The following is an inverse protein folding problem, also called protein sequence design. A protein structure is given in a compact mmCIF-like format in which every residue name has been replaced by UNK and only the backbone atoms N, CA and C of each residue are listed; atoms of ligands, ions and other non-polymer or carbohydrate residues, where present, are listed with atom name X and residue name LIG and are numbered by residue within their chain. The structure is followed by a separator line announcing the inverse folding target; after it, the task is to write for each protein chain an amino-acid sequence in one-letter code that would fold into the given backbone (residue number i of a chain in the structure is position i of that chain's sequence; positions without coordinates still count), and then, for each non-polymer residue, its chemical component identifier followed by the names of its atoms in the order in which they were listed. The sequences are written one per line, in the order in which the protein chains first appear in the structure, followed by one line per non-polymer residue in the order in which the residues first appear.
data_IF_425207941061
#
_entry.id   IF_425207941061
#
_cell.length_a   1.000
_cell.length_b   1.000
_cell.length_c   1.000
_cell.angle_alpha   90.00
_cell.angle_beta   90.00
_cell.angle_gamma   90.00
#
_symmetry.space_group_name_H-M   'P 1'
#
loop_
_entity.id
_entity.type
_entity.pdbx_description
1 polymer ?
#
# COMPACT_ATOMS: atom_id res chain seq x y z
N UNK A 1 -30.35 -1.87 -7.49
CA UNK A 1 -28.81 -2.72 -7.30
C UNK A 1 -27.99 -2.29 -7.78
N UNK A 2 -27.17 -1.35 -7.18
CA UNK A 2 -26.02 -0.36 -7.96
C UNK A 2 -24.64 -1.19 -8.41
N UNK A 3 -24.01 -1.28 -9.50
CA UNK A 3 -22.98 -1.74 -10.20
C UNK A 3 -21.81 -1.59 -8.85
N UNK A 4 -21.69 -0.76 -8.11
CA UNK A 4 -20.66 -0.50 -7.56
C UNK A 4 -20.77 -1.54 -5.97
N UNK A 5 -21.99 -2.59 -5.69
CA UNK A 5 -22.06 -3.70 -5.21
C UNK A 5 -21.81 -4.86 -6.00
N UNK A 6 -21.62 -4.87 -7.43
CA UNK A 6 -20.58 -6.52 -8.11
C UNK A 6 -19.18 -5.78 -7.76
N UNK A 7 -18.54 -4.64 -7.20
CA UNK A 7 -16.94 -4.42 -7.86
C UNK A 7 -16.22 -5.49 -6.65
N UNK A 8 -17.05 -5.49 -5.30
CA UNK A 8 -16.20 -5.92 -4.02
C UNK A 8 -17.43 -7.31 -3.58
N UNK A 9 -16.91 -8.76 -3.29
CA UNK A 9 -17.52 -10.20 -3.13
C UNK A 9 -16.86 -10.55 -1.84
N UNK A 10 -17.41 -11.47 -1.51
CA UNK A 10 -17.18 -12.54 -0.65
C UNK A 10 -16.85 -13.74 -1.15
N UNK A 11 -15.44 -14.33 -1.17
CA UNK A 11 -15.40 -15.95 -1.65
C UNK A 11 -16.19 -16.81 -1.54
N UNK A 12 -16.71 -17.12 -0.30
CA UNK A 12 -17.19 -17.70 0.42
C UNK A 12 -18.42 -18.69 -0.38
N UNK A 13 -19.27 -17.13 -0.36
CA UNK A 13 -20.83 -17.15 -0.85
C UNK A 13 -20.88 -16.73 -2.35
N UNK A 14 -20.06 -15.77 -2.84
CA UNK A 14 -20.32 -14.85 -3.96
C UNK A 14 -21.01 -13.24 -3.25
N UNK A 15 -21.38 -13.33 -2.39
CA UNK A 15 -22.36 -11.95 -1.63
C UNK A 15 -21.58 -10.75 -2.42
N UNK A 16 -22.27 -10.14 -2.65
CA UNK A 16 -21.80 -8.43 -2.85
C UNK A 16 -21.58 -7.54 -1.23
N UNK A 17 -20.31 -7.15 -1.18
CA UNK A 17 -19.91 -6.30 -0.17
C UNK A 17 -19.90 -5.23 -0.66
N UNK A 18 -20.07 -3.89 0.41
CA UNK A 18 -19.90 -2.80 -0.26
C UNK A 18 -18.63 -2.24 0.30
N UNK A 19 -17.95 -1.42 -0.42
CA UNK A 19 -16.26 -1.10 -0.28
C UNK A 19 -16.47 -0.69 1.03
N UNK A 20 -16.96 0.25 1.82
CA UNK A 20 -16.67 0.46 3.13
C UNK A 20 -16.63 -1.01 4.31
N UNK A 21 -17.91 -2.14 3.61
CA UNK A 21 -17.22 -2.75 4.63
C UNK A 21 -16.29 -3.54 3.98
N UNK A 22 -15.94 -3.74 2.87
CA UNK A 22 -14.47 -4.32 2.52
C UNK A 22 -13.41 -3.73 3.02
N UNK A 23 -13.13 -2.49 3.26
CA UNK A 23 -12.29 -1.49 3.97
C UNK A 23 -12.14 -2.57 5.57
N UNK A 24 -13.08 -2.32 6.28
CA UNK A 24 -13.21 -2.70 7.25
C UNK A 24 -12.33 -4.08 7.64
N UNK A 25 -12.60 -4.87 6.94
CA UNK A 25 -12.18 -6.32 6.75
C UNK A 25 -10.87 -6.41 6.31
N UNK A 26 -10.61 -5.87 5.42
CA UNK A 26 -9.01 -5.83 4.71
C UNK A 26 -8.29 -5.05 6.13
N UNK A 27 -8.51 -3.81 6.73
CA UNK A 27 -7.93 -3.40 7.98
C UNK A 27 -7.63 -4.74 9.15
N UNK A 28 -8.47 -5.02 9.13
CA UNK A 28 -8.29 -6.13 10.55
C UNK A 28 -7.74 -7.00 9.81
N UNK A 29 -7.54 -7.43 8.45
CA UNK A 29 -6.52 -8.36 8.20
C UNK A 29 -5.15 -7.84 7.98
N UNK A 30 -4.99 -6.61 7.86
CA UNK A 30 -3.67 -5.85 7.18
C UNK A 30 -2.45 -6.09 8.63
N UNK A 31 -3.61 -5.55 9.93
CA UNK A 31 -2.68 -5.63 11.13
C UNK A 31 -1.78 -6.31 11.13
N UNK A 32 -2.53 -7.53 11.39
CA UNK A 32 -1.65 -9.06 11.67
C UNK A 32 -1.01 -9.40 10.63
N UNK A 33 -1.30 -9.37 9.26
CA UNK A 33 -0.39 -9.55 8.24
C UNK A 33 0.98 -8.82 8.28
N UNK A 34 0.85 -7.40 8.66
CA UNK A 34 2.15 -6.46 9.01
C UNK A 34 3.08 -7.19 10.45
N UNK A 35 2.48 -7.78 11.27
CA UNK A 35 2.85 -7.97 12.10
C UNK A 35 3.44 -9.26 12.11
N UNK A 36 3.10 -10.11 11.36
CA UNK A 36 4.01 -11.41 10.50
C UNK A 36 5.39 -11.19 9.70
N UNK A 37 5.11 -9.68 9.06
CA UNK A 37 6.16 -8.87 8.46
C UNK A 37 7.56 -9.05 9.42
N UNK A 38 6.88 -7.85 10.30
CA UNK A 38 7.57 -7.56 11.75
C UNK A 38 8.52 -8.27 12.69
N UNK A 39 8.00 -9.46 12.57
CA UNK A 39 8.82 -10.47 13.10
C UNK A 39 10.01 -10.70 12.49
N UNK A 40 10.48 -10.75 11.66
CA UNK A 40 11.41 -10.85 10.66
C UNK A 40 12.21 -9.65 10.43
N UNK A 41 13.25 -9.57 10.98
CA UNK A 41 14.19 -8.86 10.78
C UNK A 41 14.63 -7.96 9.16
N UNK A 42 14.46 -6.86 8.89
CA UNK A 42 14.85 -6.13 7.30
C UNK A 42 14.11 -7.06 6.56
N UNK A 43 12.45 -7.35 7.05
CA UNK A 43 11.39 -8.13 6.40
C UNK A 43 10.52 -6.80 6.03
N UNK A 44 10.35 -6.67 4.39
CA UNK A 44 9.40 -5.33 4.21
C UNK A 44 8.48 -6.37 3.43
N UNK A 45 7.16 -4.93 3.31
CA UNK A 45 6.34 -6.06 2.31
C UNK A 45 5.53 -4.67 0.81
N UNK A 46 5.68 -5.11 -0.03
CA UNK A 46 5.10 -4.01 -1.05
C UNK A 46 3.64 -3.89 -0.89
N UNK A 47 3.27 -2.78 -1.17
CA UNK A 47 1.86 -2.32 -1.26
C UNK A 47 1.17 -3.54 -2.03
N UNK A 48 1.83 -3.90 -2.92
CA UNK A 48 0.46 -4.98 -4.07
C UNK A 48 0.72 -6.41 -3.16
N UNK A 49 2.03 -7.04 -2.47
CA UNK A 49 1.80 -8.04 -1.69
C UNK A 49 0.85 -7.97 -0.70
N UNK A 50 0.78 -7.33 0.31
CA UNK A 50 0.15 -6.81 0.83
C UNK A 50 -1.75 -6.42 0.78
N UNK A 51 -1.80 -6.09 -0.16
CA UNK A 51 -2.74 -5.38 -1.47
C UNK A 51 -3.65 -7.37 -1.32
N UNK A 52 -2.87 -7.99 -1.92
CA UNK A 52 -3.12 -9.31 -2.05
C UNK A 52 -3.57 -10.07 -0.80
N UNK A 53 -2.35 -10.02 0.15
CA UNK A 53 -2.17 -10.75 1.37
C UNK A 53 -3.90 -10.74 2.56
N UNK A 54 -4.31 -9.56 2.16
CA UNK A 54 -5.53 -8.98 2.74
C UNK A 54 -6.91 -9.32 2.24
N UNK A 55 -6.51 -9.53 1.09
CA UNK A 55 -8.12 -10.24 0.27
C UNK A 55 -7.83 -11.21 0.19
N UNK A 56 -7.10 -12.20 0.32
CA UNK A 56 -7.05 -14.04 0.56
C UNK A 56 -7.30 -13.75 2.01
N UNK A 57 -6.62 -13.39 2.81
CA UNK A 57 -6.86 -13.27 4.70
C UNK A 57 -8.01 -13.09 5.13
N UNK A 58 -8.95 -12.20 4.17
CA UNK A 58 -10.08 -11.55 4.36
C UNK A 58 -11.79 -12.96 3.83
N UNK A 59 -10.99 -13.18 2.84
CA UNK A 59 -12.17 -13.82 2.07
C UNK A 59 -12.77 -12.87 1.11
N UNK A 60 -12.21 -11.78 1.49
CA UNK A 60 -13.26 -10.49 0.39
C UNK A 60 -12.48 -10.06 -0.85
N UNK A 61 -12.81 -10.10 -2.17
CA UNK A 61 -11.86 -9.77 -2.80
C UNK A 61 -12.89 -8.49 -3.92
N UNK A 62 -11.75 -7.90 -4.76
CA UNK A 62 -12.17 -6.99 -5.30
C UNK A 62 -11.56 -6.91 -7.01
N UNK A 63 -11.88 -6.32 -8.25
CA UNK A 63 -11.70 -5.96 -9.32
C UNK A 63 -11.07 -4.37 -9.49
N UNK A 64 -10.99 -4.25 -8.34
CA UNK A 64 -10.70 -2.41 -8.21
C UNK A 64 -9.14 -2.20 -7.75
N UNK A 65 -8.56 -1.86 -8.68
CA UNK A 65 -7.29 -1.22 -8.54
C UNK A 65 -6.58 -1.03 -7.10
N UNK A 66 -5.22 -1.67 -6.77
CA UNK A 66 -5.16 -1.11 -5.27
C UNK A 66 -5.06 -0.26 -4.90
N UNK A 67 -4.88 0.29 -5.83
CA UNK A 67 -3.95 2.11 -5.61
C UNK A 67 -5.43 3.03 -5.11
N UNK A 68 -6.31 2.62 -5.54
CA UNK A 68 -8.09 3.83 -4.98
C UNK A 68 -8.06 3.09 -3.94
N UNK A 69 -7.88 2.14 -3.12
CA UNK A 69 -8.44 1.67 -1.65
C UNK A 69 -7.60 1.01 -0.56
N UNK A 70 -6.43 0.85 -0.91
CA UNK A 70 -4.71 0.24 -0.03
C UNK A 70 -4.52 1.41 0.81
N UNK A 71 -4.71 2.49 0.09
CA UNK A 71 -4.44 3.25 0.89
C UNK A 71 -5.08 3.97 2.28
N UNK A 72 -6.58 3.56 1.91
CA UNK A 72 -7.40 3.98 3.35
C UNK A 72 -7.40 3.27 4.62
N UNK A 73 -6.78 1.85 3.55
CA UNK A 73 -6.77 0.87 4.55
C UNK A 73 -5.46 0.29 5.54
N UNK A 74 -4.31 1.44 4.99
CA UNK A 74 -3.24 2.05 5.38
C UNK A 74 -3.41 2.97 6.27
N UNK A 75 -4.40 3.74 6.19
CA UNK A 75 -5.10 4.98 7.01
C UNK A 75 -5.17 4.61 8.19
N UNK A 76 -6.16 3.51 8.34
CA UNK A 76 -6.80 2.71 9.14
C UNK A 76 -5.64 1.65 10.24
N UNK A 77 -4.85 1.52 10.27
CA UNK A 77 -3.82 0.34 10.21
C UNK A 77 -3.24 1.28 11.10
N UNK A 78 -2.91 2.56 10.63
CA UNK A 78 -1.73 3.79 11.34
C UNK A 78 -2.96 4.26 12.45
N UNK A 79 -3.64 4.34 12.43
CA UNK A 79 -4.60 4.65 13.68
C UNK A 79 -4.88 3.41 14.86
N UNK A 80 -4.69 2.31 14.45
CA UNK A 80 -4.89 1.34 15.25
C UNK A 80 -3.74 0.79 15.88
N UNK A 81 -2.59 1.11 15.00
CA UNK A 81 -1.13 1.09 15.49
C UNK A 81 -1.32 2.13 16.48
N UNK A 82 -1.38 3.00 16.29
CA UNK A 82 -1.19 4.32 17.38
C UNK A 82 -2.20 3.81 18.23
N UNK A 83 -3.53 3.92 18.41
CA UNK A 83 -4.56 3.68 19.29
C UNK A 83 -3.92 2.02 20.82
N UNK A 84 -2.72 1.26 19.55
CA UNK A 84 -2.49 0.17 20.64
C UNK A 84 -1.42 0.85 21.13
N UNK A 85 -0.71 1.83 20.82
CA UNK A 85 0.88 2.00 21.03
C UNK A 85 2.19 1.59 21.11
N UNK A 86 1.75 0.53 19.52
CA UNK A 86 2.97 -0.03 19.00
C UNK A 86 3.32 0.91 17.73
N UNK A 87 4.52 0.47 17.55
CA UNK A 87 5.33 1.24 16.04
C UNK A 87 4.30 1.10 15.04
N UNK A 88 4.53 1.99 14.30
CA UNK A 88 3.70 1.99 12.51
C UNK A 88 3.96 1.39 11.87
N UNK A 89 3.74 0.07 11.91
CA UNK A 89 3.49 -0.79 11.30
C UNK A 89 3.48 -0.36 9.47
N UNK A 90 2.86 0.39 9.29
CA UNK A 90 2.96 1.13 7.60
C UNK A 90 3.91 1.47 7.29
N UNK A 91 5.07 1.65 8.15
CA UNK A 91 6.38 1.62 8.12
C UNK A 91 7.56 0.67 6.99
N UNK A 92 6.84 -0.75 7.06
CA UNK A 92 7.44 -2.10 6.41
C UNK A 92 6.99 -1.96 5.32
N UNK A 93 5.66 -1.26 4.57
CA UNK A 93 5.37 -1.14 3.59
C UNK A 93 5.81 -0.34 2.25
N UNK A 94 6.60 -0.52 1.58
CA UNK A 94 7.04 -0.02 0.47
C UNK A 94 6.50 0.04 -0.91
N UNK A 95 7.11 0.88 -1.69
CA UNK A 95 7.08 0.78 -3.50
C UNK A 95 7.98 -0.74 -3.57
N UNK A 96 7.00 -0.78 -4.82
CA UNK A 96 8.69 -2.22 -5.71
C UNK A 96 9.35 -1.55 -6.39
N UNK A 97 9.22 -0.56 -6.89
CA UNK A 97 10.18 0.09 -7.76
C UNK A 97 11.62 0.50 -6.87
N UNK A 98 11.71 1.53 -5.59
CA UNK A 98 12.42 1.77 -5.19
C UNK A 98 12.96 1.23 -3.51
N UNK A 99 11.66 0.47 -3.50
CA UNK A 99 12.02 0.11 -1.91
C UNK A 99 11.31 1.32 -0.72
N UNK A 100 10.80 2.39 -0.84
CA UNK A 100 10.81 3.34 -0.25
C UNK A 100 9.33 3.41 0.57
N UNK A 101 9.18 4.21 1.35
CA UNK A 101 7.96 4.52 1.83
C UNK A 101 7.28 5.85 0.99
N UNK A 102 6.03 5.23 0.05
CA UNK A 102 5.50 6.12 -0.41
C UNK A 102 4.86 7.81 0.64
N UNK A 103 4.02 9.18 -0.21
CA UNK A 103 3.64 10.49 0.27
C UNK A 103 3.01 9.91 1.25
N UNK A 104 2.03 9.03 1.41
CA UNK A 104 1.01 8.60 2.54
C UNK A 104 1.62 7.87 4.12
N UNK A 105 3.08 8.01 3.83
CA UNK A 105 3.30 7.61 4.99
C UNK A 105 3.49 8.87 6.64
N UNK A 106 3.31 10.42 5.89
CA UNK A 106 3.00 11.82 5.98
C UNK A 106 1.95 11.40 7.25
N UNK A 107 0.40 10.18 7.05
CA UNK A 107 -0.21 9.85 7.82
C UNK A 107 0.18 9.47 9.36
N UNK A 108 1.44 8.70 9.22
CA UNK A 108 1.90 8.60 10.64
C UNK A 108 2.40 9.32 11.27
N UNK A 109 3.01 10.79 10.82
CA UNK A 109 3.31 11.70 11.76
C UNK A 109 2.14 12.45 12.03
N UNK A 110 1.14 13.19 11.12
CA UNK A 110 -0.19 13.52 11.70
C UNK A 110 -0.89 13.04 12.55
N UNK A 111 -0.65 11.64 12.54
CA UNK A 111 -1.86 10.84 14.02
C UNK A 111 -0.91 10.94 14.90
N UNK A 112 0.63 11.15 15.17
CA UNK A 112 1.62 10.92 16.40
C UNK A 112 1.70 12.71 16.99
N UNK A 113 0.91 13.53 16.14
CA UNK A 113 1.06 15.12 16.44
C UNK A 113 2.20 15.39 15.91
N UNK A 114 3.11 15.07 15.01
CA UNK A 114 4.41 15.69 14.31
C UNK A 114 4.51 16.21 12.82
N UNK A 115 5.18 17.20 13.01
CA UNK A 115 5.07 17.95 11.77
C UNK A 115 5.47 16.84 10.51
N UNK A 116 4.46 17.26 9.25
CA UNK A 116 5.31 16.79 8.16
C UNK A 116 6.30 16.77 7.37
N UNK A 117 6.63 15.93 7.09
CA UNK A 117 8.58 15.48 6.30
C UNK A 117 8.54 15.98 5.14
N UNK A 118 8.84 17.37 4.74
CA UNK A 118 8.50 17.67 3.21
C UNK A 118 9.58 16.58 2.29
N UNK A 119 11.18 16.41 2.81
CA UNK A 119 12.12 15.99 1.98
C UNK A 119 11.35 14.23 2.02
N UNK A 120 11.72 13.53 0.44
CA UNK A 120 11.70 11.87 0.77
C UNK A 120 12.80 11.37 1.84
N UNK A 121 13.77 11.85 1.65
CA UNK A 121 15.01 10.84 2.47
C UNK A 121 14.82 11.29 4.38
N UNK A 122 14.49 12.15 4.53
CA UNK A 122 13.69 12.88 5.63
C UNK A 122 12.39 11.81 6.30
N UNK A 123 11.91 11.41 4.98
CA UNK A 123 10.38 10.54 5.36
C UNK A 123 11.28 9.20 5.26
N UNK A 124 12.27 8.81 4.86
CA UNK A 124 12.60 7.19 4.39
C UNK A 124 13.61 7.12 5.70
N UNK A 125 14.75 8.46 5.95
CA UNK A 125 15.23 7.76 7.74
C UNK A 125 13.98 7.44 8.98
N UNK A 126 13.20 8.32 8.57
CA UNK A 126 12.12 8.28 9.74
C UNK A 126 11.12 7.02 9.73
N UNK A 127 11.16 6.37 8.52
CA UNK A 127 10.85 4.93 8.34
C UNK A 127 11.24 3.82 8.39
N UNK A 128 12.61 4.53 8.01
CA UNK A 128 13.82 3.25 8.69
C UNK A 128 13.85 2.76 10.12
N UNK A 129 13.78 4.48 11.24
CA UNK A 129 13.89 3.80 12.08
C UNK A 129 12.43 3.16 12.42
N UNK A 130 11.43 3.39 12.44
CA UNK A 130 10.34 2.88 12.89
C UNK A 130 10.40 1.50 12.27
N UNK A 131 10.62 1.15 10.85
CA UNK A 131 10.93 -0.19 10.94
C UNK A 131 11.70 -1.00 11.87
N UNK A 132 12.87 -0.66 12.54
CA UNK A 132 13.40 -1.29 13.51
C UNK A 132 12.62 -1.16 14.62
N UNK A 133 12.03 -0.43 15.14
CA UNK A 133 11.07 -0.64 16.45
C UNK A 133 10.17 -1.42 15.87
N UNK A 134 9.62 -1.75 15.37
CA UNK A 134 8.51 -2.59 14.61
C UNK A 134 9.63 -4.34 15.12
N UNK A 135 10.51 -4.12 14.13
CA UNK A 135 11.18 -5.49 14.46
C UNK A 135 11.61 -5.88 15.99
N UNK A 136 12.01 -4.79 16.72
CA UNK A 136 12.06 -4.75 18.21
C UNK A 136 10.97 -5.10 19.37
N UNK A 137 9.87 -4.27 19.00
CA UNK A 137 8.60 -4.76 18.99
C UNK A 137 7.79 -5.94 19.12
N UNK A 138 8.23 -6.64 17.77
CA UNK A 138 7.34 -7.38 17.86
C UNK A 138 8.32 -8.87 17.96
N UNK A 139 9.57 -8.67 18.66
CA UNK A 139 10.42 -9.70 18.46
C UNK A 139 11.31 -10.64 17.67
N UNK A 140 11.57 -9.71 16.34
CA UNK A 140 12.51 -10.27 15.33
C UNK A 140 13.68 -11.02 15.88
N UNK A 141 14.45 -11.88 15.01
CA UNK A 141 15.56 -12.28 15.40
C UNK A 141 16.48 -11.42 15.28
N UNK A 142 16.79 -10.18 16.49
CA UNK A 142 18.01 -8.99 15.61
C UNK A 142 19.15 -9.69 16.39
N UNK A 143 20.06 -8.65 15.87
CA UNK A 143 21.88 -9.28 15.98
C UNK A 143 21.66 -8.48 17.84
N UNK A 144 22.92 -8.83 18.69
CA UNK A 144 23.37 -9.04 19.70
C UNK A 144 22.80 -7.72 20.24
N UNK A 145 23.33 -6.85 19.02
CA UNK A 145 23.64 -5.21 19.17
C UNK A 145 22.27 -4.40 19.00
N UNK A 146 21.32 -5.36 19.26
CA UNK A 146 19.77 -4.68 19.10
C UNK A 146 19.32 -4.19 17.50
N UNK A 147 20.16 -4.40 16.06
CA UNK A 147 19.98 -4.05 15.18
C UNK A 147 20.11 -2.90 14.56
N UNK A 148 20.23 -2.13 13.49
CA UNK A 148 20.38 -1.06 12.47
C UNK A 148 19.22 -0.96 11.53
N UNK A 149 18.70 0.40 12.05
CA UNK A 149 18.28 0.42 10.70
C UNK A 149 18.11 0.49 9.51
N UNK A 150 17.39 -0.46 8.44
CA UNK A 150 18.08 -0.66 7.30
C UNK A 150 18.14 0.24 6.84
N UNK A 151 19.02 0.24 5.34
CA UNK A 151 18.44 1.18 4.38
C UNK A 151 17.59 0.33 2.98
N UNK A 152 17.00 1.29 2.65
CA UNK A 152 16.05 1.34 1.89
C UNK A 152 16.21 -0.25 0.75
N UNK A 153 17.28 -0.41 0.02
CA UNK A 153 17.79 -1.45 -0.63
C UNK A 153 18.00 -2.72 -0.18
N UNK A 154 18.42 -2.59 1.05
CA UNK A 154 18.69 -3.77 2.11
C UNK A 154 17.18 -4.63 2.50
N UNK A 155 16.47 -4.00 3.05
CA UNK A 155 14.96 -4.59 2.88
C UNK A 155 14.77 -5.64 1.60
N UNK A 156 14.53 -6.79 2.03
CA UNK A 156 14.26 -8.08 1.12
C UNK A 156 12.52 -8.08 1.40
N UNK A 157 12.02 -7.82 0.21
CA UNK A 157 10.30 -7.59 0.00
C UNK A 157 10.33 -9.28 0.77
N UNK A 158 9.20 -9.41 1.76
CA UNK A 158 8.03 -10.56 1.78
C UNK A 158 7.39 -10.87 0.95
N UNK A 159 7.35 -12.00 -0.25
CA UNK A 159 6.48 -12.52 -0.77
C UNK A 159 5.79 -13.12 0.18
N UNK A 160 4.82 -12.88 0.34
CA UNK A 160 3.68 -13.75 0.85
C UNK A 160 3.23 -15.04 0.81
N UNK A 161 3.78 -15.41 -0.96
CA UNK A 161 3.48 -16.52 -1.63
C UNK A 161 4.37 -16.12 -2.36
N UNK A 162 5.47 -17.48 -2.09
CA UNK A 162 6.18 -18.08 -3.93
C UNK A 162 4.94 -18.94 -4.27
N UNK A 163 3.75 -18.47 -4.95
CA UNK A 163 3.42 -19.24 -6.15
C UNK A 163 4.25 -20.06 -6.84
N UNK A 164 4.21 -21.27 -7.04
CA UNK A 164 5.15 -21.90 -7.74
C UNK A 164 4.97 -21.66 -9.01
N UNK A 165 6.12 -21.60 -9.32
CA UNK A 165 6.20 -21.00 -11.28
C UNK A 165 5.04 -21.83 -11.83
N UNK A 166 4.21 -21.01 -12.69
CA UNK A 166 3.52 -22.32 -13.44
C UNK A 166 4.46 -23.25 -14.27
N UNK A 167 3.77 -24.55 -14.12
CA UNK A 167 3.94 -25.35 -14.72
C UNK A 167 4.60 -24.81 -16.30
N UNK A 168 5.90 -25.56 -16.91
CA UNK A 168 6.06 -25.34 -18.07
C UNK A 168 4.61 -25.23 -18.99
N UNK A 169 4.40 -24.29 -20.03
CA UNK A 169 3.75 -24.61 -21.23
C UNK A 169 3.67 -26.39 -21.77
N UNK A 170 2.64 -26.92 -21.95
CA UNK A 170 2.95 -28.04 -22.84
C UNK A 170 3.29 -27.57 -24.29
N UNK A 171 4.12 -28.22 -24.61
CA UNK A 171 4.85 -27.63 -26.39
C UNK A 171 3.22 -27.46 -27.03
N UNK A 172 3.66 -26.16 -27.75
CA UNK A 172 1.91 -25.98 -28.98
C UNK A 172 2.20 -26.96 -29.50
N UNK A 173 1.28 -27.83 -29.81
CA UNK A 173 0.65 -28.52 -31.01
C UNK A 173 0.83 -27.34 -32.83
N UNK A 174 1.16 -27.59 -33.32
CA UNK A 174 0.97 -27.09 -34.66
C UNK A 174 0.18 -26.94 -34.77
N UNK A 175 -0.72 -26.00 -35.67
CA UNK A 175 -2.05 -26.15 -35.90
C UNK A 175 -2.08 -26.63 -37.06
N UNK A 176 -3.13 -27.11 -37.70
CA UNK A 176 -3.19 -28.24 -37.86
C UNK A 176 -3.35 -27.41 -39.57
N UNK A 177 -2.93 -28.17 -40.54
CA UNK A 177 -3.00 -27.38 -41.93
C UNK A 177 -3.91 -27.00 -42.54
N UNK A 178 -3.72 -25.69 -42.87
CA UNK A 178 -4.90 -24.86 -43.54
C UNK A 178 -5.15 -25.70 -44.60
N UNK A 179 -6.45 -25.96 -44.76
CA UNK A 179 -7.32 -26.36 -45.83
C UNK A 179 -7.07 -25.34 -46.71
N UNK A 180 -6.86 -25.97 -48.09
CA UNK A 180 -5.95 -25.15 -49.11
C UNK A 180 -7.36 -24.45 -49.73
N UNK A 181 -7.82 -23.31 -49.58
CA UNK A 181 -8.14 -22.29 -50.36
C UNK A 181 -8.67 -22.19 -51.86
N UNK A 182 -9.78 -23.08 -52.23
CA UNK A 182 -9.59 -23.15 -53.68
C UNK A 182 -9.61 -21.53 -53.84
N UNK A 183 -8.67 -21.59 -55.24
CA UNK A 183 -7.91 -20.92 -56.03
C UNK A 183 -9.46 -20.53 -57.07
N UNK A 184 -9.95 -19.88 -57.29
CA UNK A 184 -10.93 -19.21 -58.08
C UNK A 184 -10.44 -18.59 -58.90
N UNK A 185 -10.41 -19.50 -60.15
CA UNK A 185 -10.13 -19.09 -61.63
C UNK A 185 -11.10 -18.14 -61.94
N UNK A 186 -11.46 -16.97 -62.45
CA UNK A 186 -11.94 -16.17 -63.97
C UNK A 186 -13.50 -15.55 -63.04
N UNK A 187 -13.34 -14.33 -63.66
CA UNK A 187 -12.86 -13.48 -64.92
C UNK A 187 -13.49 -11.90 -64.42
N UNK A 188 -13.16 -10.89 -65.21
CA UNK A 188 -13.31 -10.21 -66.08
C UNK A 188 -13.79 -8.68 -64.89
N UNK A 189 -12.58 -7.68 -65.24
CA UNK A 189 -13.25 -6.32 -65.00
C UNK A 189 -13.93 -5.80 -65.88
N UNK A 190 -15.10 -4.37 -65.19
CA UNK A 190 -15.62 -3.41 -65.83
C UNK A 190 -15.10 -2.26 -64.55
N UNK A 191 -14.44 -1.63 -64.51
CA UNK A 191 -14.29 -0.20 -64.67
C UNK A 191 -15.08 0.32 -64.13
N UNK A 192 -14.04 1.62 -63.27
CA UNK A 192 -13.96 2.92 -63.40
C UNK A 192 -13.01 3.55 -62.88
N UNK A 193 -12.17 4.09 -63.00
CA UNK A 193 -11.18 5.59 -62.29
C UNK A 193 -11.23 5.86 -60.67
N UNK A 194 -9.73 5.97 -60.91
CA UNK A 194 -8.98 7.34 -60.36
C UNK A 194 -9.30 7.73 -59.29
N UNK A 195 -8.01 8.35 -58.47
CA UNK A 195 -6.66 8.43 -59.55
C UNK A 195 -6.01 8.72 -57.78
N UNK A 196 -4.72 7.66 -57.60
CA UNK A 196 -3.38 8.54 -57.00
C UNK A 196 -2.73 9.69 -57.55
N UNK A 197 -2.66 10.56 -56.27
CA UNK A 197 -1.36 11.20 -56.50
C UNK A 197 -0.56 11.53 -55.29
N UNK A 198 0.58 10.40 -55.36
CA UNK A 198 1.82 11.00 -54.05
C UNK A 198 2.09 12.14 -54.38
N UNK A 199 2.94 12.29 -53.29
CA UNK A 199 3.61 13.35 -52.64
C UNK A 199 4.39 14.38 -53.49
N UNK A 200 5.25 15.73 -53.01
CA UNK A 200 6.49 15.38 -51.69
C UNK A 200 6.80 15.99 -50.39
N UNK A 201 7.73 16.04 -49.92
CA UNK A 201 8.11 16.97 -48.93
C UNK A 201 8.50 18.11 -48.87
N UNK A 202 8.12 19.07 -47.55
CA UNK A 202 9.56 20.05 -47.41
C UNK A 202 9.78 21.55 -48.26
N UNK A 203 9.11 22.88 -47.09
CA UNK A 203 10.18 23.90 -46.66
C UNK A 203 9.39 24.73 -45.69
N UNK A 204 9.75 25.46 -45.40
CA UNK A 204 9.80 26.84 -44.34
C UNK A 204 8.68 27.49 -44.29
N UNK A 205 9.15 27.88 -43.19
CA UNK A 205 8.27 28.81 -41.87
C UNK A 205 7.97 29.94 -42.39
N UNK A 206 6.61 31.24 -41.94
CA UNK A 206 7.36 32.81 -41.48
C UNK A 206 6.31 32.94 -40.78
N UNK A 207 7.47 33.59 -39.61
CA UNK A 207 6.64 34.19 -37.99
C UNK A 207 5.46 34.82 -37.92
N UNK A 208 4.80 34.60 -36.89
CA UNK A 208 4.41 35.87 -36.21
C UNK A 208 3.24 36.98 -36.61
N UNK A 209 2.07 36.88 -35.82
CA UNK A 209 1.93 37.84 -34.73
C UNK A 209 0.63 37.17 -33.53
N UNK A 210 0.80 38.07 -32.52
CA UNK A 210 -0.15 38.14 -31.05
C UNK A 210 -1.63 38.21 -31.62
N UNK A 211 -2.14 37.45 -30.57
CA UNK A 211 -3.09 38.10 -29.53
C UNK A 211 -3.61 37.61 -28.45
N UNK A 212 -3.35 37.72 -27.20
CA UNK A 212 -4.60 37.86 -26.40
C UNK A 212 -5.71 36.76 -26.02
N UNK A 213 -5.79 36.63 -24.64
CA UNK A 213 -6.29 35.54 -23.98
C UNK A 213 -7.46 36.14 -23.07
N UNK A 214 -9.48 35.68 -23.30
CA UNK A 214 -10.19 36.11 -22.75
C UNK A 214 -11.44 34.85 -23.32
N UNK A 215 -12.12 33.74 -22.30
CA UNK A 215 -12.69 34.27 -20.93
C UNK A 215 -13.49 32.62 -20.01
N UNK A 216 -13.44 32.53 -18.98
CA UNK A 216 -13.86 31.20 -18.34
C UNK A 216 -15.12 30.84 -18.66
N UNK A 217 -15.31 29.52 -18.55
CA UNK A 217 -16.20 28.93 -17.64
C UNK A 217 -16.61 28.60 -16.28
N UNK A 218 -17.68 29.23 -15.68
CA UNK A 218 -17.96 29.13 -14.33
C UNK A 218 -19.10 28.01 -14.79
N UNK A 219 -19.92 27.11 -13.71
CA UNK A 219 -19.84 27.62 -12.28
C UNK A 219 -20.73 26.25 -11.58
N UNK A 220 -20.78 25.88 -10.56
CA UNK A 220 -21.58 25.03 -10.23
C UNK A 220 -21.45 23.53 -9.40
N UNK A 221 -21.19 23.75 -7.94
CA UNK A 221 -20.71 22.95 -7.05
C UNK A 221 -20.75 23.25 -5.27
N UNK A 222 -21.75 23.87 -4.71
CA UNK A 222 -21.55 25.17 -3.35
C UNK A 222 -21.01 23.61 -2.16
N UNK A 223 -20.15 24.46 -1.56
CA UNK A 223 -20.21 24.12 0.57
C UNK A 223 -21.08 25.66 0.93
N UNK A 224 -21.71 25.19 1.96
CA UNK A 224 -21.89 26.36 2.57
C UNK A 224 -21.09 26.64 3.66
N UNK A 225 -20.81 28.78 4.03
CA UNK A 225 -20.08 28.86 5.00
C UNK A 225 -20.52 29.20 6.04
N UNK A 226 -20.10 28.93 7.58
CA UNK A 226 -20.53 30.22 8.67
C UNK A 226 -19.91 30.87 8.67
N UNK A 227 -20.44 32.49 8.90
CA UNK A 227 -20.24 33.60 8.42
C UNK A 227 -20.19 34.28 10.23
N UNK A 228 -19.38 34.74 10.15
CA UNK A 228 -19.54 35.84 11.36
C UNK A 228 -18.20 35.95 12.73
N UNK A 229 -17.20 36.42 12.40
CA UNK A 229 -16.41 37.69 13.16
C UNK A 229 -15.44 38.43 12.48
N UNK A 230 -15.50 39.75 12.95
CA UNK A 230 -14.87 41.05 12.29
C UNK A 230 -13.44 41.12 11.91
N UNK A 231 -12.50 41.81 11.25
CA UNK A 231 -11.11 42.14 11.78
C UNK A 231 -11.08 43.51 12.49
N UNK A 232 -9.42 43.40 12.88
CA UNK A 232 -8.73 44.81 12.94
C UNK A 232 -6.97 44.55 13.29
N UNK A 233 -6.63 45.36 12.66
CA UNK A 233 -5.19 45.24 12.25
C UNK A 233 -3.91 45.98 13.32
N UNK A 234 -3.16 44.59 13.09
CA UNK A 234 -1.45 45.44 13.68
C UNK A 234 -0.45 44.12 12.95
N UNK A 235 0.57 45.19 12.45
CA UNK A 235 1.82 45.04 12.21
C UNK A 235 2.52 43.93 12.09
N UNK A 236 3.40 43.58 11.69
CA UNK A 236 4.37 43.08 11.85
C UNK A 236 5.58 41.91 10.78
N UNK A 237 6.18 42.88 9.74
CA UNK A 237 7.18 42.23 8.95
C UNK A 237 7.70 42.01 9.67
N UNK A 238 8.31 40.65 9.77
CA UNK A 238 9.42 39.63 10.22
C UNK A 238 10.19 38.60 9.05
N UNK A 239 11.23 39.16 8.44
CA UNK A 239 11.97 38.08 7.63
C UNK A 239 12.41 36.71 8.14
N UNK A 240 11.88 35.24 7.60
CA UNK A 240 12.36 34.43 8.06
C UNK A 240 13.53 33.92 7.74
N UNK A 241 14.92 34.03 7.82
CA UNK A 241 16.27 33.12 8.00
C UNK A 241 15.72 32.01 7.14
N UNK A 242 16.93 31.90 6.30
CA UNK A 242 17.18 30.55 5.69
C UNK A 242 18.52 30.05 7.01
N UNK A 243 17.66 28.50 7.23
CA UNK A 243 18.93 27.56 7.68
C UNK A 243 18.53 27.59 8.72
N UNK A 244 17.64 26.08 8.58
CA UNK A 244 17.00 25.36 10.13
C UNK A 244 17.77 23.73 9.92
N UNK A 245 18.94 23.24 10.23
CA UNK A 245 19.55 22.30 10.74
C UNK A 245 18.16 21.42 11.39
N UNK A 246 18.34 20.03 10.88
CA UNK A 246 17.57 18.80 12.18
C UNK A 246 17.44 18.83 12.83
N UNK A 247 16.42 19.46 13.85
CA UNK A 247 16.64 19.81 15.35
C UNK A 247 16.68 17.54 15.66
N UNK A 248 18.14 17.50 16.32
CA UNK A 248 18.10 16.55 16.72
C UNK A 248 17.08 16.47 18.25
N UNK A 249 15.77 15.61 18.58
CA UNK A 249 14.81 15.52 19.54
C UNK A 249 13.72 14.94 19.57
N UNK A 250 12.94 15.51 18.66
CA UNK A 250 11.48 14.43 18.84
C UNK A 250 11.84 12.92 19.12
N UNK A 251 11.09 13.01 20.02
CA UNK A 251 11.55 11.57 21.16
C UNK A 251 9.93 11.40 20.43
N UNK A 252 10.43 9.84 19.49
CA UNK A 252 9.03 9.23 19.01
C UNK A 252 8.40 8.38 20.35
N UNK A 253 7.17 8.86 19.89
CA UNK A 253 5.72 7.88 21.45
C UNK A 253 6.27 7.01 21.87
N UNK A 254 6.57 5.64 20.43
CA UNK A 254 6.45 4.61 20.63
C UNK A 254 8.06 4.05 20.80
N UNK A 255 8.98 4.87 20.98
CA UNK A 255 10.42 4.89 21.13
C UNK A 255 10.62 4.92 22.69
N UNK A 256 9.78 5.71 23.41
CA UNK A 256 9.98 5.83 24.83
C UNK A 256 9.92 4.77 25.48
N UNK A 257 9.13 3.25 25.15
CA UNK A 257 8.06 2.81 25.78
C UNK A 257 8.72 1.02 25.69
N UNK A 258 10.14 1.08 25.05
CA UNK A 258 10.89 -0.20 25.11
C UNK A 258 11.42 -0.46 26.82
N UNK A 259 10.87 -0.30 27.78
CA UNK A 259 11.63 -0.76 29.00
C UNK A 259 10.31 -1.25 29.78
N UNK A 260 8.60 -1.12 29.06
CA UNK A 260 7.91 -1.75 29.79
C UNK A 260 7.04 -3.29 29.10
N UNK A 261 8.42 -4.15 29.14
CA UNK A 261 7.85 -5.74 28.62
C UNK A 261 6.74 -6.19 29.55
N UNK A 262 5.62 -6.47 28.34
CA UNK A 262 4.95 -7.36 29.03
C UNK A 262 5.77 -8.99 29.07
N UNK A 263 5.92 -9.18 30.17
CA UNK A 263 6.27 -10.68 30.57
C UNK A 263 5.41 -11.44 30.22
N UNK A 264 5.95 -12.61 29.41
CA UNK A 264 5.00 -14.15 29.17
C UNK A 264 4.25 -14.69 30.21
N UNK A 265 3.13 -15.48 30.29
CA UNK A 265 2.92 -16.09 31.23
C UNK A 265 3.59 -17.10 32.01
N UNK A 266 3.67 -17.32 32.67
CA UNK A 266 4.55 -18.19 33.65
C UNK A 266 4.06 -19.54 33.06
N UNK A 267 4.49 -20.54 32.45
CA UNK A 267 4.43 -21.77 32.03
C UNK A 267 4.37 -22.72 33.22
N UNK A 268 2.56 -22.66 33.60
CA UNK A 268 2.37 -23.84 34.18
C UNK A 268 3.08 -25.13 34.34
N UNK A 269 3.81 -25.15 35.45
CA UNK A 269 4.55 -26.50 35.66
C UNK A 269 3.35 -26.88 36.78
N UNK A 270 2.48 -27.69 35.86
CA UNK A 270 1.53 -29.10 36.74
C UNK A 270 1.86 -29.79 35.50
N UNK A 271 3.08 -31.12 36.09
CA UNK A 271 2.72 -32.60 35.47
C UNK A 271 3.33 -32.63 37.14
N UNK A 272 2.71 -33.74 37.37
CA UNK A 272 3.16 -35.32 38.69
C UNK A 272 2.89 -34.75 39.62
N UNK A 273 1.59 -35.62 39.99
CA UNK A 273 1.59 -36.78 40.92
C UNK A 273 0.55 -37.49 40.54
N UNK A 274 1.43 -38.96 39.89
CA UNK A 274 0.59 -39.75 40.16
C UNK A 274 0.65 -40.47 41.31
N UNK A 275 -0.28 -41.21 42.35
CA UNK A 275 -0.36 -41.87 43.55
C UNK A 275 -1.66 -42.15 43.45
N UNK A 276 -2.28 -43.35 42.82
CA UNK A 276 -1.65 -44.75 43.57
C UNK A 276 -2.89 -44.93 44.44
N UNK A 277 -4.03 -45.55 44.02
CA UNK A 277 -4.94 -46.28 44.98
C UNK A 277 -5.67 -47.32 44.66
N UNK A 278 -5.05 -48.58 45.08
CA UNK A 278 -5.75 -49.96 44.62
C UNK A 278 -7.66 -49.98 44.68
N UNK A 279 -8.15 -50.83 44.00
CA UNK A 279 -9.80 -51.37 44.39
C UNK A 279 -9.48 -52.65 45.51
N UNK A 280 -9.80 -52.03 46.80
CA UNK A 280 -9.97 -53.40 47.62
C UNK A 280 -11.99 -53.67 47.40
N UNK A 281 -11.57 -54.79 47.10
CA UNK A 281 -12.56 -55.71 47.20
C UNK A 281 -12.66 -56.32 48.19
N UNK A 282 -14.21 -56.48 49.16
CA UNK A 282 -14.38 -57.54 49.66
C UNK A 282 -16.22 -57.70 49.75
N UNK A 283 -16.61 -58.48 49.17
CA UNK A 283 -17.74 -59.76 49.83
C UNK A 283 -18.83 -59.26 50.55
#
# INVERSE_FOLDING_TARGET
MTEQQRSYWRVSDGAAVSASQAQIVWTRAAYPALVEVARRYHAVITSADLAEAVQEASGVRTRVNQRHWIGKVLSLVVLEAHRRGDPPLTALVVHAADGKVGAGYQEVLAVAGQPPLAQEMDREQHAAAARLACYRHFGADLPADGGTPPSPRACAPHCSARRPPPPPAPPRTPPPPSRLRPLRRGRRRSARTASWNCRPPGCATPAGRASHPDRPFGAGGRWPAVTGCRPSPVAGCHRVPAGAGIRPGIRQPWASREGARRRPPPKNSQNFMISGSQPSGST
#
